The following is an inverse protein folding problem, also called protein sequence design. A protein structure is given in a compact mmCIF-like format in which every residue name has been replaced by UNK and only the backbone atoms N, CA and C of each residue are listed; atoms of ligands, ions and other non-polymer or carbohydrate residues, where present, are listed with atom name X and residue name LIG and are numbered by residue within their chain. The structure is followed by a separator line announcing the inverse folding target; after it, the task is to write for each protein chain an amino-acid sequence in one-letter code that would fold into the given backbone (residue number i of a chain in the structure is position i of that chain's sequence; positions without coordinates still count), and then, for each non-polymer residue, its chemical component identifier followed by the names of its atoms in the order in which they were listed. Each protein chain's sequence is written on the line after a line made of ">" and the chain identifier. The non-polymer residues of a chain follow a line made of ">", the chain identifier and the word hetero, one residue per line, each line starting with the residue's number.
data_IF_086553886713
#
_entry.id   IF_086553886713
#
_cell.length_a   1.000
_cell.length_b   1.000
_cell.length_c   1.000
_cell.angle_alpha   90.00
_cell.angle_beta   90.00
_cell.angle_gamma   90.00
#
_symmetry.space_group_name_H-M   'P 1'
#
loop_
_entity.id
_entity.type
_entity.pdbx_description
1 polymer ?
#
# COMPACT_ATOMS: atom_id res chain seq x y z
N UNK A 1 9.15 -3.47 -6.83
CA UNK A 1 8.36 -3.88 -5.53
C UNK A 1 7.23 -4.44 -5.81
N UNK A 2 6.35 -3.87 -6.12
CA UNK A 2 4.02 -4.40 -6.04
C UNK A 2 4.38 -5.65 -7.09
N UNK A 3 5.03 -5.74 -8.50
CA UNK A 3 5.09 -6.60 -9.11
C UNK A 3 5.66 -7.80 -8.67
N UNK A 4 7.04 -7.68 -7.99
CA UNK A 4 7.68 -8.61 -7.22
C UNK A 4 6.74 -9.51 -6.67
N UNK A 5 6.13 -8.63 -5.59
CA UNK A 5 4.97 -9.45 -4.35
C UNK A 5 3.62 -10.00 -5.09
N UNK A 6 3.46 -9.69 -6.37
CA UNK A 6 1.86 -9.99 -7.34
C UNK A 6 2.91 -11.09 -7.61
N UNK A 7 4.18 -11.76 -8.36
CA UNK A 7 4.14 -12.55 -8.63
C UNK A 7 5.03 -13.67 -7.49
N UNK A 8 5.84 -13.40 -6.40
CA UNK A 8 6.34 -14.22 -5.27
C UNK A 8 5.29 -14.76 -4.59
N UNK A 9 4.30 -14.09 -4.19
CA UNK A 9 3.57 -13.90 -3.46
C UNK A 9 2.35 -14.46 -3.67
N UNK A 10 1.75 -13.57 -4.33
CA UNK A 10 -0.28 -13.77 -4.48
C UNK A 10 -0.63 -14.60 -5.68
N UNK A 11 0.45 -14.77 -6.87
CA UNK A 11 -0.09 -15.79 -7.51
C UNK A 11 0.64 -17.10 -7.46
N UNK A 12 1.26 -17.28 -6.40
CA UNK A 12 1.23 -19.01 -5.73
C UNK A 12 0.02 -18.72 -5.02
N UNK A 13 -0.55 -18.34 -3.74
CA UNK A 13 -2.10 -18.29 -3.35
C UNK A 13 -2.91 -18.45 -4.15
N UNK A 14 -2.71 -17.58 -5.20
CA UNK A 14 -4.69 -17.56 -5.80
C UNK A 14 -4.19 -18.91 -6.87
N UNK A 15 -3.25 -19.58 -6.93
CA UNK A 15 -3.07 -21.16 -8.07
C UNK A 15 -3.39 -21.62 -6.72
N UNK A 16 -3.33 -22.06 -5.35
CA UNK A 16 -3.49 -22.88 -4.26
C UNK A 16 -5.16 -22.66 -4.33
N UNK A 17 -5.25 -21.27 -3.69
CA UNK A 17 -6.97 -21.66 -3.91
C UNK A 17 -7.80 -22.20 -5.12
N UNK A 18 -7.64 -21.68 -6.56
CA UNK A 18 -8.21 -22.04 -7.66
C UNK A 18 -7.93 -23.59 -7.64
N UNK A 19 -6.86 -24.28 -7.14
CA UNK A 19 -7.18 -25.58 -7.12
C UNK A 19 -7.61 -26.34 -6.00
N UNK A 20 -7.82 -25.24 -4.80
CA UNK A 20 -8.89 -25.74 -3.62
C UNK A 20 -10.08 -25.25 -3.81
N UNK A 21 -10.51 -24.36 -4.56
CA UNK A 21 -11.98 -24.20 -4.86
C UNK A 21 -12.12 -25.57 -6.12
N UNK A 22 -10.99 -26.01 -7.19
CA UNK A 22 -11.83 -26.73 -7.96
C UNK A 22 -12.37 -28.63 -7.33
N UNK A 23 -11.60 -28.68 -6.26
CA UNK A 23 -11.59 -29.77 -5.89
C UNK A 23 -12.88 -30.01 -4.45
N UNK A 24 -13.44 -28.69 -4.41
CA UNK A 24 -14.19 -28.12 -3.54
C UNK A 24 -15.67 -28.25 -4.68
N UNK A 25 -15.29 -28.40 -5.95
CA UNK A 25 -16.37 -28.88 -6.74
C UNK A 25 -17.09 -30.43 -7.13
N UNK A 26 -15.99 -31.31 -6.70
CA UNK A 26 -15.80 -32.52 -7.06
C UNK A 26 -16.31 -33.07 -5.47
N UNK A 27 -16.36 -32.49 -4.30
CA UNK A 27 -16.43 -32.49 -2.67
C UNK A 27 -17.81 -32.19 -2.63
N UNK A 28 -18.80 -31.25 -2.35
CA UNK A 28 -19.88 -30.30 -1.81
C UNK A 28 -20.31 -31.33 -1.95
N UNK A 29 -21.58 -31.35 -1.34
CA UNK A 29 -23.11 -31.98 -0.85
C UNK A 29 -23.80 -30.92 -1.54
N UNK A 30 -23.73 -29.65 -1.83
CA UNK A 30 -24.50 -28.98 -2.52
C UNK A 30 -24.40 -27.23 -2.53
N UNK A 31 -25.06 -26.70 -2.87
CA UNK A 31 -25.02 -25.17 -3.34
C UNK A 31 -24.41 -24.95 -2.04
N UNK A 32 -24.86 -24.52 -0.93
CA UNK A 32 -24.18 -24.17 0.25
C UNK A 32 -23.06 -24.77 0.77
N UNK A 33 -22.75 -25.66 0.41
CA UNK A 33 -21.53 -26.10 1.11
C UNK A 33 -20.31 -25.74 -0.58
N UNK A 34 -20.56 -26.39 -1.33
CA UNK A 34 -19.66 -25.41 -2.29
C UNK A 34 -19.73 -24.28 -2.28
N UNK A 35 -20.17 -23.22 -1.57
CA UNK A 35 -20.27 -22.05 -1.62
C UNK A 35 -19.01 -21.69 0.01
N UNK A 36 -19.49 -22.83 1.03
CA UNK A 36 -18.81 -22.20 2.32
C UNK A 36 -17.35 -22.45 1.66
N UNK A 37 -17.02 -23.42 1.10
CA UNK A 37 -16.12 -24.39 0.42
C UNK A 37 -14.95 -23.43 0.17
N UNK A 38 -15.54 -22.58 -1.21
CA UNK A 38 -14.66 -21.86 -2.22
C UNK A 38 -14.77 -20.58 -1.06
N UNK A 39 -15.46 -19.97 -0.06
CA UNK A 39 -14.97 -19.31 0.85
C UNK A 39 -13.88 -19.26 1.68
N UNK A 40 -13.88 -20.58 1.92
CA UNK A 40 -12.54 -20.95 2.70
C UNK A 40 -11.42 -20.80 2.38
N UNK A 41 -11.27 -21.34 0.65
CA UNK A 41 -10.11 -21.35 0.04
C UNK A 41 -9.54 -20.10 -0.30
N UNK A 42 -10.33 -19.37 -0.62
CA UNK A 42 -10.07 -18.09 -1.16
C UNK A 42 -9.89 -17.08 -0.03
N UNK A 43 -10.16 -17.19 1.43
CA UNK A 43 -9.74 -16.50 2.01
C UNK A 43 -8.58 -15.66 2.33
N UNK A 44 -7.13 -16.53 2.33
CA UNK A 44 -6.18 -16.67 2.79
C UNK A 44 -5.65 -15.59 1.25
N UNK A 45 -5.58 -15.73 0.11
CA UNK A 45 -5.96 -14.78 -0.91
C UNK A 45 -6.22 -13.29 -0.63
N UNK A 46 -7.59 -13.13 -0.01
CA UNK A 46 -8.28 -11.87 0.02
C UNK A 46 -7.42 -11.56 1.14
N UNK A 47 -7.34 -12.17 2.41
CA UNK A 47 -6.02 -11.44 3.43
C UNK A 47 -5.26 -10.87 2.98
N UNK A 48 -4.42 -11.54 2.44
CA UNK A 48 -2.73 -10.83 1.75
C UNK A 48 -2.90 -9.51 0.77
N UNK A 49 -3.95 -10.11 0.11
CA UNK A 49 -4.62 -8.48 -0.76
C UNK A 49 -4.65 -7.64 0.20
N UNK A 50 -5.55 -7.60 0.98
CA UNK A 50 -5.67 -6.33 1.93
C UNK A 50 -4.32 -6.26 2.84
N UNK A 51 -3.61 -6.66 3.01
CA UNK A 51 -2.47 -6.49 3.50
C UNK A 51 -1.40 -5.97 2.55
N UNK A 52 -1.26 -6.21 1.55
CA UNK A 52 -0.78 -5.36 0.66
C UNK A 52 -1.13 -4.28 0.48
N UNK A 53 -2.75 -4.32 0.15
CA UNK A 53 -3.29 -2.54 0.12
C UNK A 53 -3.08 -1.68 1.73
N UNK A 54 -3.36 -2.28 2.43
CA UNK A 54 -3.17 -1.27 3.35
C UNK A 54 -2.02 -0.72 4.03
N UNK A 55 -0.95 -1.31 3.65
CA UNK A 55 0.82 -0.86 4.03
C UNK A 55 0.65 -0.11 2.79
N UNK A 56 0.13 -0.72 1.95
CA UNK A 56 0.47 0.95 0.66
C UNK A 56 -0.35 1.99 1.11
N UNK A 57 -1.15 2.06 1.57
CA UNK A 57 -2.84 3.02 1.92
C UNK A 57 -1.71 3.71 2.84
N UNK A 58 -1.39 3.04 4.21
CA UNK A 58 -0.72 3.89 5.48
C UNK A 58 0.50 4.53 4.83
N UNK A 59 1.41 3.83 3.98
CA UNK A 59 2.67 4.54 3.30
C UNK A 59 2.62 6.12 2.20
N UNK A 60 1.42 5.73 1.58
CA UNK A 60 0.99 6.94 0.54
C UNK A 60 0.04 8.06 1.70
N UNK A 61 -0.51 7.78 2.57
CA UNK A 61 -1.16 8.60 3.29
C UNK A 61 -0.03 9.51 4.45
N UNK A 62 1.26 8.84 5.09
CA UNK A 62 2.15 9.38 5.63
C UNK A 62 3.15 10.30 4.66
N UNK A 63 3.24 9.95 3.12
CA UNK A 63 4.06 11.10 2.53
C UNK A 63 2.50 12.62 1.98
N UNK A 64 1.66 12.04 1.91
CA UNK A 64 0.41 12.88 1.92
C UNK A 64 0.53 13.87 2.96
N UNK A 65 0.57 13.22 4.08
CA UNK A 65 0.68 14.20 5.44
C UNK A 65 2.37 15.16 5.51
N UNK A 66 3.76 14.99 4.81
CA UNK A 66 4.64 14.96 4.67
C UNK A 66 4.16 16.37 3.69
N UNK A 67 3.61 15.92 2.39
CA UNK A 67 3.18 17.33 1.80
C UNK A 67 2.74 18.16 2.71
N UNK A 68 1.67 18.14 3.39
CA UNK A 68 1.24 19.43 4.15
C UNK A 68 2.15 20.00 4.92
N UNK A 69 2.83 19.02 5.58
CA UNK A 69 3.71 19.90 6.99
C UNK A 69 4.81 20.58 5.70
N UNK A 70 4.97 20.03 4.41
CA UNK A 70 5.68 21.06 3.94
C UNK A 70 4.89 22.34 3.48
N UNK A 71 4.04 22.05 3.06
CA UNK A 71 2.93 23.84 2.96
C UNK A 71 2.45 24.45 4.29
N UNK A 72 2.68 23.56 5.39
CA UNK A 72 2.70 24.71 6.96
C UNK A 72 3.65 25.53 6.46
N UNK A 73 4.91 24.45 6.41
CA UNK A 73 6.28 25.45 6.70
C UNK A 73 6.28 26.56 5.52
N UNK A 74 5.57 26.24 4.44
CA UNK A 74 5.63 27.95 3.93
C UNK A 74 5.08 28.92 4.39
N UNK A 75 3.63 28.49 5.01
CA UNK A 75 3.11 29.07 5.63
C UNK A 75 3.25 30.08 6.70
N UNK A 76 3.77 29.21 7.51
CA UNK A 76 4.75 30.04 8.56
C UNK A 76 5.89 30.88 8.18
N UNK A 77 6.37 30.59 7.01
CA UNK A 77 7.59 31.40 6.93
C UNK A 77 7.04 32.61 5.88
N UNK A 78 6.42 32.56 5.07
CA UNK A 78 5.50 33.88 3.86
C UNK A 78 4.41 33.98 4.46
N UNK A 79 3.67 33.74 5.06
CA UNK A 79 2.17 33.77 5.73
C UNK A 79 1.41 32.97 4.43
N UNK A 80 0.02 33.18 4.83
CA UNK A 80 -1.47 32.79 4.59
C UNK A 80 -1.33 32.87 2.64
N UNK A 81 -1.10 34.12 2.67
CA UNK A 81 -1.11 35.12 1.18
C UNK A 81 0.03 35.66 0.50
N UNK A 82 1.15 34.98 0.66
CA UNK A 82 2.74 35.13 -0.05
C UNK A 82 2.59 36.85 -1.04
N UNK A 83 2.95 37.77 -0.75
CA UNK A 83 3.55 38.98 -1.94
C UNK A 83 3.58 38.10 -3.11
N UNK A 84 3.64 38.81 -4.23
CA UNK A 84 3.98 38.56 -5.45
C UNK A 84 5.48 38.70 -5.63
N UNK A 85 6.49 39.17 -4.59
CA UNK A 85 7.64 39.30 -4.84
C UNK A 85 8.31 37.63 -4.17
N UNK A 86 7.44 37.05 -3.07
CA UNK A 86 7.63 36.20 -2.65
C UNK A 86 6.88 34.77 -2.88
N UNK A 87 6.35 34.60 -3.96
CA UNK A 87 5.52 33.59 -4.26
C UNK A 87 6.59 32.96 -5.26
N UNK A 88 7.64 32.92 -5.87
CA UNK A 88 8.36 32.25 -6.40
C UNK A 88 9.51 31.52 -5.15
N UNK A 89 9.54 32.20 -3.61
CA UNK A 89 10.69 31.97 -3.00
C UNK A 89 9.89 31.30 -2.32
N UNK A 90 8.58 31.20 -1.79
CA UNK A 90 7.11 30.24 -1.11
C UNK A 90 7.41 29.12 -2.12
N UNK A 91 7.44 29.02 -3.09
CA UNK A 91 7.15 27.47 -4.47
C UNK A 91 8.70 27.06 -4.41
N UNK A 92 10.09 27.54 -4.08
CA UNK A 92 10.90 27.23 -4.15
C UNK A 92 11.70 26.47 -2.78
N UNK A 93 10.81 27.07 -1.69
CA UNK A 93 10.64 26.38 -0.31
C UNK A 93 9.98 24.55 -0.12
N UNK A 94 8.95 25.22 -0.98
CA UNK A 94 7.57 24.02 -0.70
C UNK A 94 8.60 22.71 -1.71
N UNK A 95 8.87 22.91 -2.99
CA UNK A 95 10.12 22.24 -3.84
C UNK A 95 10.79 21.31 -3.12
N UNK A 96 11.78 22.59 -2.16
CA UNK A 96 13.05 21.84 -1.49
C UNK A 96 12.44 20.26 -0.55
N UNK A 97 11.21 21.28 0.23
CA UNK A 97 11.01 20.83 1.27
C UNK A 97 10.40 19.02 0.85
N UNK A 98 9.57 19.62 -0.29
CA UNK A 98 9.22 18.25 -0.76
C UNK A 98 10.07 17.19 -1.37
N UNK A 99 11.33 17.57 -1.86
CA UNK A 99 12.38 16.35 -2.20
C UNK A 99 13.25 15.82 -1.18
N UNK A 100 13.13 16.70 0.19
CA UNK A 100 14.05 15.99 1.47
C UNK A 100 12.98 15.09 1.92
N UNK A 101 11.19 15.31 1.85
CA UNK A 101 10.34 14.00 1.91
C UNK A 101 10.59 12.98 0.82
N UNK A 102 10.54 13.36 -0.15
CA UNK A 102 10.92 12.45 -1.64
C UNK A 102 11.90 10.93 -0.70
N UNK A 103 13.29 11.98 -0.72
CA UNK A 103 14.10 11.32 -0.07
C UNK A 103 13.98 10.23 1.16
N UNK A 104 13.44 11.09 1.84
CA UNK A 104 13.34 10.40 2.85
C UNK A 104 12.28 9.12 2.82
N UNK A 105 11.23 9.41 2.11
CA UNK A 105 10.20 8.44 1.36
C UNK A 105 10.87 7.10 1.02
N UNK A 106 11.59 7.51 -0.06
CA UNK A 106 12.37 6.50 -0.84
C UNK A 106 13.50 5.68 0.15
N UNK A 107 14.08 6.08 0.65
CA UNK A 107 15.09 5.57 2.14
C UNK A 107 14.23 4.45 2.58
N UNK A 108 12.67 4.16 2.93
CA UNK A 108 11.59 3.53 3.56
C UNK A 108 11.47 2.75 3.03
N UNK A 109 11.12 2.79 1.21
CA UNK A 109 10.66 1.56 0.50
C UNK A 109 11.11 0.08 0.59
N UNK A 110 12.42 0.01 0.45
CA UNK A 110 12.78 -1.24 1.31
C UNK A 110 12.25 -1.78 2.39
N UNK A 111 11.98 -1.51 3.75
CA UNK A 111 11.68 -1.61 4.82
C UNK A 111 10.35 -1.61 4.88
N UNK A 112 9.51 -1.17 3.99
CA UNK A 112 8.16 -1.36 3.47
C UNK A 112 8.31 -2.97 2.94
N UNK A 113 8.66 -3.31 2.12
CA UNK A 113 9.00 -4.28 1.20
C UNK A 113 8.66 -5.53 2.43
N UNK A 114 9.90 -5.48 3.36
CA UNK A 114 10.25 -6.44 4.20
C UNK A 114 8.90 -6.37 5.41
N UNK A 115 8.29 -5.68 5.80
CA UNK A 115 7.81 -5.43 6.50
C UNK A 115 6.46 -6.32 5.87
N UNK A 116 6.14 -6.02 4.68
CA UNK A 116 4.87 -6.55 3.98
C UNK A 116 5.55 -7.83 3.69
N UNK A 117 6.35 -8.31 3.29
CA UNK A 117 7.20 -10.03 3.07
C UNK A 117 6.54 -10.38 4.41
N UNK A 118 7.20 -9.65 5.47
CA UNK A 118 6.69 -10.76 6.80
C UNK A 118 5.93 -10.69 7.35
N UNK A 119 4.61 -9.43 7.06
CA UNK A 119 3.44 -9.83 7.21
C UNK A 119 2.54 -10.78 6.51
N UNK A 120 2.97 -11.18 5.47
CA UNK A 120 2.64 -12.47 4.40
C UNK A 120 2.95 -13.56 4.96
N UNK A 121 4.27 -14.04 5.08
CA UNK A 121 4.62 -14.94 5.39
C UNK A 121 4.15 -15.68 6.81
N UNK A 122 3.55 -14.92 7.38
CA UNK A 122 2.95 -15.35 8.86
C UNK A 122 1.56 -15.72 8.98
N UNK A 123 0.61 -16.01 7.74
CA UNK A 123 -0.45 -16.28 7.24
C UNK A 123 -0.66 -17.36 6.19
#
# INVERSE_FOLDING_TARGET
>A
MIEDLQKTVLMPKQKEAFLCCAKCCDSAGGARDLEACVQRCSQPTAESQKVIQQSLGDFQERFQRAAMRCQDEVKDQFGFDPSQSDQMRAQEKFNSCMELAGKEFLSKVPKLKADMLAALRRR
#
